data_IF_136077117743
#
_entry.id   IF_136077117743
#
_cell.length_a   1.000
_cell.length_b   1.000
_cell.length_c   1.000
_cell.angle_alpha   90.00
_cell.angle_beta   90.00
_cell.angle_gamma   90.00
#
_symmetry.space_group_name_H-M   'P 1'
#
loop_
_entity.id
_entity.type
_entity.pdbx_description
1 polymer ?
#
# COMPACT_ATOMS: atom_id res chain seq x y z
N UNK A 1 18.11 -33.46 52.87
CA UNK A 1 18.34 -33.60 51.85
C UNK A 1 17.85 -34.07 50.37
N UNK A 2 16.45 -34.38 50.53
CA UNK A 2 15.67 -35.14 49.73
C UNK A 2 14.14 -33.87 49.50
N UNK A 3 14.47 -32.88 50.43
CA UNK A 3 13.53 -31.87 49.96
C UNK A 3 13.97 -30.15 49.16
N UNK A 4 15.47 -30.20 49.36
CA UNK A 4 16.37 -29.29 48.25
C UNK A 4 16.30 -30.04 47.12
N UNK A 5 16.33 -31.33 46.93
CA UNK A 5 16.73 -32.01 45.91
C UNK A 5 15.33 -32.62 45.13
N UNK A 6 14.02 -32.41 45.82
CA UNK A 6 12.60 -31.78 44.99
C UNK A 6 12.47 -30.86 45.50
N UNK A 7 12.65 -29.83 45.63
CA UNK A 7 12.66 -27.92 45.16
C UNK A 7 13.57 -28.10 43.60
N UNK A 8 14.52 -28.47 43.64
CA UNK A 8 15.40 -28.66 42.61
C UNK A 8 14.95 -29.15 41.32
N UNK A 9 14.22 -30.41 41.56
CA UNK A 9 13.53 -31.04 40.52
C UNK A 9 12.15 -30.38 40.25
N UNK A 10 11.57 -30.10 41.01
CA UNK A 10 10.61 -28.93 40.90
C UNK A 10 10.45 -27.93 39.79
N UNK A 11 11.74 -26.83 40.57
CA UNK A 11 11.96 -26.13 39.66
C UNK A 11 12.82 -26.22 38.50
N UNK A 12 13.07 -27.09 38.05
CA UNK A 12 14.00 -27.46 36.72
C UNK A 12 12.63 -27.66 35.84
N UNK A 13 11.73 -28.85 36.86
CA UNK A 13 10.24 -28.98 35.60
C UNK A 13 9.12 -27.65 35.34
N UNK A 14 9.82 -27.17 36.48
CA UNK A 14 8.53 -25.70 36.35
C UNK A 14 9.22 -24.64 34.90
N UNK A 15 10.81 -24.88 34.78
CA UNK A 15 11.12 -23.62 33.96
C UNK A 15 11.52 -24.75 32.34
N UNK A 16 10.62 -26.06 32.65
CA UNK A 16 10.64 -26.69 30.95
C UNK A 16 9.78 -26.19 30.36
N UNK A 17 9.92 -25.45 29.11
CA UNK A 17 8.64 -25.17 28.15
C UNK A 17 7.97 -26.42 28.06
N UNK A 18 6.53 -26.96 28.29
CA UNK A 18 6.27 -27.86 27.36
C UNK A 18 6.32 -28.12 25.81
N UNK A 19 6.30 -29.40 25.22
CA UNK A 19 6.63 -29.68 24.22
C UNK A 19 5.51 -29.66 23.30
N UNK A 20 4.13 -29.14 23.53
CA UNK A 20 2.73 -29.26 23.14
C UNK A 20 2.87 -27.66 22.91
N UNK A 21 3.79 -26.98 23.59
CA UNK A 21 3.57 -25.09 23.10
C UNK A 21 4.70 -24.60 22.44
N UNK A 22 5.46 -25.41 22.27
CA UNK A 22 6.73 -25.67 21.40
C UNK A 22 6.03 -26.15 19.94
N UNK A 23 5.22 -26.76 19.92
CA UNK A 23 5.12 -27.82 18.61
C UNK A 23 4.01 -26.57 17.96
N UNK A 24 3.03 -26.12 19.36
CA UNK A 24 2.23 -24.81 18.69
C UNK A 24 2.91 -23.65 18.04
N UNK A 25 3.90 -22.99 18.55
CA UNK A 25 4.94 -22.17 18.02
C UNK A 25 5.31 -22.53 16.22
N UNK A 26 6.09 -23.74 16.42
CA UNK A 26 6.25 -24.46 15.09
C UNK A 26 5.16 -24.18 14.11
N UNK A 27 4.02 -24.79 14.31
CA UNK A 27 2.74 -24.58 13.05
C UNK A 27 2.70 -23.26 13.68
N UNK A 28 2.48 -22.55 14.35
CA UNK A 28 2.41 -20.60 13.71
C UNK A 28 3.02 -20.77 12.91
N UNK A 29 4.47 -20.68 13.06
CA UNK A 29 5.46 -20.40 12.12
C UNK A 29 5.62 -20.70 11.10
N UNK A 30 5.30 -22.32 10.85
CA UNK A 30 4.77 -22.61 9.16
C UNK A 30 3.74 -21.85 8.68
N UNK A 31 2.62 -21.90 9.25
CA UNK A 31 1.59 -21.18 8.81
C UNK A 31 2.02 -19.70 8.38
N UNK A 32 3.05 -19.04 8.99
CA UNK A 32 3.32 -17.63 8.84
C UNK A 32 4.28 -17.72 7.63
N UNK A 33 5.27 -18.31 7.69
CA UNK A 33 6.16 -18.78 6.49
C UNK A 33 5.12 -18.94 4.66
N UNK A 34 4.24 -19.63 4.95
CA UNK A 34 3.81 -19.56 4.01
C UNK A 34 2.61 -18.42 3.68
N UNK A 35 2.15 -17.73 4.69
CA UNK A 35 1.39 -16.95 4.04
C UNK A 35 2.28 -15.72 4.08
N UNK A 36 3.61 -15.40 4.41
CA UNK A 36 4.41 -14.86 3.78
C UNK A 36 4.87 -15.23 2.53
N UNK A 37 5.45 -15.69 1.95
CA UNK A 37 5.41 -16.43 0.59
C UNK A 37 4.33 -16.53 -0.43
N UNK A 38 3.10 -16.19 -0.23
CA UNK A 38 2.13 -15.96 -1.17
C UNK A 38 2.05 -14.64 -0.79
N UNK A 39 2.07 -13.90 0.08
CA UNK A 39 1.98 -12.60 -0.30
C UNK A 39 3.07 -11.78 -0.87
N UNK A 40 4.41 -12.38 -0.92
CA UNK A 40 5.34 -12.15 -1.82
C UNK A 40 5.16 -12.50 -3.27
N UNK A 41 4.84 -13.60 -3.59
CA UNK A 41 4.26 -13.77 -5.08
C UNK A 41 3.28 -12.79 -5.40
N UNK A 42 2.16 -12.24 -4.60
CA UNK A 42 1.05 -11.54 -5.18
C UNK A 42 1.93 -10.10 -5.08
N UNK A 43 2.74 -9.40 -4.61
CA UNK A 43 3.44 -8.16 -4.11
C UNK A 43 4.43 -8.21 -5.86
N UNK A 44 4.97 -9.61 -6.16
CA UNK A 44 5.78 -9.19 -7.62
C UNK A 44 4.49 -9.17 -8.73
N UNK A 45 3.71 -9.68 -8.65
CA UNK A 45 2.48 -9.01 -9.35
C UNK A 45 1.91 -7.68 -9.27
N UNK A 46 1.95 -7.13 -8.49
CA UNK A 46 1.45 -5.63 -8.26
C UNK A 46 2.88 -4.94 -8.83
N UNK A 47 4.39 -5.30 -8.26
CA UNK A 47 5.30 -4.92 -9.19
C UNK A 47 5.72 -4.89 -10.70
N UNK A 48 5.15 -6.17 -11.07
CA UNK A 48 5.22 -6.72 -12.81
C UNK A 48 3.84 -5.28 -13.95
N UNK A 49 2.75 -4.86 -12.71
CA UNK A 49 1.60 -4.16 -12.84
C UNK A 49 2.39 -2.65 -13.45
N UNK A 50 2.95 -2.52 -11.70
CA UNK A 50 3.86 -0.81 -12.18
C UNK A 50 4.40 -0.99 -13.19
N UNK A 51 6.03 -1.65 -13.63
CA UNK A 51 6.46 -2.04 -14.65
C UNK A 51 6.03 -1.31 -16.31
N UNK A 52 4.72 -2.66 -16.24
CA UNK A 52 4.08 -2.70 -17.13
C UNK A 52 3.10 -1.13 -17.50
N UNK A 53 2.95 -0.16 -16.64
CA UNK A 53 1.93 0.79 -16.58
C UNK A 53 3.15 1.85 -17.45
N UNK A 54 4.28 1.73 -16.21
CA UNK A 54 5.78 2.34 -16.66
C UNK A 54 5.68 2.45 -18.31
N UNK A 55 6.12 1.22 -18.79
CA UNK A 55 6.44 1.18 -19.75
C UNK A 55 5.48 1.73 -21.43
N UNK A 56 4.07 1.60 -21.00
CA UNK A 56 3.23 2.58 -21.68
C UNK A 56 3.17 3.14 -21.71
N UNK A 57 3.55 4.46 -20.85
CA UNK A 57 3.46 5.85 -20.54
C UNK A 57 4.61 6.01 -19.12
N UNK A 58 5.79 5.98 -19.81
CA UNK A 58 6.92 6.37 -18.69
C UNK A 58 6.57 7.84 -18.45
N UNK A 59 6.20 8.84 -18.25
CA UNK A 59 5.79 10.25 -18.30
C UNK A 59 5.22 10.09 -16.69
N UNK A 60 4.07 9.41 -16.96
CA UNK A 60 2.91 9.35 -15.94
C UNK A 60 3.46 8.00 -15.08
N UNK A 61 4.09 6.86 -15.43
CA UNK A 61 4.35 5.74 -14.93
C UNK A 61 5.46 5.51 -13.80
N UNK A 62 6.59 6.61 -14.32
CA UNK A 62 7.78 6.74 -14.26
C UNK A 62 8.51 7.14 -12.35
N UNK A 63 7.39 8.08 -11.78
CA UNK A 63 7.68 8.50 -10.71
C UNK A 63 7.01 7.56 -9.32
N UNK A 64 5.61 6.61 -10.21
CA UNK A 64 5.26 5.52 -9.12
C UNK A 64 6.13 4.45 -9.23
N UNK A 65 6.77 4.54 -10.38
CA UNK A 65 7.71 2.71 -10.75
C UNK A 65 8.93 2.74 -9.57
N UNK A 66 9.19 4.04 -9.86
CA UNK A 66 10.84 4.41 -9.31
C UNK A 66 10.12 4.36 -7.39
N UNK A 67 8.94 5.10 -7.11
CA UNK A 67 8.76 4.83 -5.73
C UNK A 67 8.96 3.08 -5.41
N UNK A 68 8.52 2.53 -6.30
CA UNK A 68 7.96 1.08 -5.90
C UNK A 68 9.14 0.49 -6.01
N UNK A 69 10.15 0.82 -6.90
CA UNK A 69 11.20 0.12 -6.87
C UNK A 69 11.93 0.37 -5.39
N UNK A 70 12.27 1.47 -4.88
CA UNK A 70 13.22 1.74 -3.24
C UNK A 70 11.91 0.92 -2.32
N UNK A 71 10.37 0.81 -2.18
CA UNK A 71 9.73 -0.18 -1.72
C UNK A 71 10.28 -1.28 -1.62
N UNK A 72 10.72 -1.93 -2.88
CA UNK A 72 10.92 -2.88 -3.20
C UNK A 72 12.44 -3.30 -2.19
N UNK A 73 13.50 -2.67 -2.63
CA UNK A 73 14.55 -2.71 -2.01
C UNK A 73 14.58 -2.11 -0.44
N UNK A 74 13.75 -1.65 0.07
CA UNK A 74 14.00 -1.66 1.82
C UNK A 74 12.90 -2.69 1.92
N UNK A 75 12.62 -2.56 1.56
CA UNK A 75 11.56 -4.16 1.73
C UNK A 75 12.22 -5.68 2.10
N UNK A 76 13.47 -5.80 1.13
CA UNK A 76 14.49 -7.00 0.89
C UNK A 76 15.41 -6.63 1.94
N UNK A 77 15.92 -5.62 1.91
CA UNK A 77 17.03 -4.96 2.94
C UNK A 77 16.27 -5.38 4.62
N UNK A 78 15.05 -5.21 4.63
CA UNK A 78 14.46 -5.20 6.30
C UNK A 78 14.07 -7.49 6.04
N UNK A 79 13.98 -7.29 5.64
CA UNK A 79 13.36 -8.93 5.53
C UNK A 79 14.99 -9.61 5.64
N UNK A 80 16.00 -10.04 4.76
CA UNK A 80 16.84 -10.27 4.61
C UNK A 80 17.74 -10.42 6.05
N UNK A 81 17.62 -8.62 6.80
CA UNK A 81 18.14 -8.31 7.90
C UNK A 81 17.53 -9.38 9.18
N UNK A 82 16.28 -9.20 9.14
CA UNK A 82 15.20 -10.61 9.89
C UNK A 82 15.84 -11.87 9.61
N UNK A 83 15.85 -12.16 8.77
CA UNK A 83 16.20 -13.76 8.20
C UNK A 83 17.68 -14.00 8.66
N UNK A 84 18.48 -13.46 8.90
CA UNK A 84 20.24 -13.58 9.44
C UNK A 84 19.87 -13.50 10.84
N UNK A 85 18.84 -12.81 11.31
CA UNK A 85 18.38 -12.97 13.25
C UNK A 85 18.21 -14.14 13.80
N UNK A 86 17.07 -14.59 12.47
CA UNK A 86 16.86 -15.64 12.96
C UNK A 86 17.55 -17.13 12.32
N UNK A 87 18.67 -16.99 11.97
CA UNK A 87 20.17 -17.77 11.47
C UNK A 87 20.89 -17.30 12.36
N UNK A 88 21.13 -16.62 13.17
CA UNK A 88 22.45 -16.05 13.98
C UNK A 88 21.43 -16.90 15.64
N UNK A 89 20.14 -16.34 15.62
CA UNK A 89 19.46 -17.15 17.22
C UNK A 89 19.73 -18.62 17.38
N UNK A 90 19.46 -19.13 15.95
CA UNK A 90 19.48 -20.70 16.02
C UNK A 90 21.02 -21.31 15.92
N UNK A 91 21.78 -20.89 15.47
CA UNK A 91 23.08 -20.99 15.56
C UNK A 91 23.95 -21.33 16.97
N UNK A 92 22.97 -19.75 17.71
CA UNK A 92 23.47 -20.04 18.67
C UNK A 92 23.09 -20.32 19.94
N UNK A 93 21.76 -21.14 19.93
CA UNK A 93 21.34 -22.54 20.38
C UNK A 93 22.13 -23.97 19.85
N UNK A 94 21.59 -24.37 18.88
CA UNK A 94 22.28 -25.40 18.20
C UNK A 94 23.37 -25.30 17.36
N UNK A 95 24.37 -24.15 17.71
CA UNK A 95 26.02 -24.77 17.46
C UNK A 95 26.04 -23.84 16.06
N UNK A 96 26.82 -24.27 15.55
CA UNK A 96 27.34 -24.16 13.79
C UNK A 96 26.42 -24.30 12.74
N UNK A 97 25.82 -25.33 13.03
CA UNK A 97 25.17 -26.23 11.92
C UNK A 97 23.72 -25.65 12.26
N UNK A 98 23.42 -25.24 13.10
CA UNK A 98 22.04 -24.95 13.42
C UNK A 98 21.51 -24.50 12.03
N UNK A 99 20.09 -24.92 11.78
CA UNK A 99 19.31 -24.85 10.62
C UNK A 99 17.89 -24.12 11.24
N UNK A 100 17.69 -22.85 11.03
CA UNK A 100 16.14 -22.49 10.94
C UNK A 100 14.72 -23.66 10.90
N UNK A 101 14.92 -24.11 9.66
CA UNK A 101 14.02 -25.28 9.42
C UNK A 101 13.48 -26.28 10.40
N UNK A 102 15.09 -26.52 11.12
CA UNK A 102 14.89 -27.50 11.89
C UNK A 102 15.81 -27.36 12.77
N UNK A 103 15.06 -26.66 14.05
CA UNK A 103 15.52 -26.00 15.06
C UNK A 103 15.65 -27.85 16.47
N UNK A 104 17.10 -27.94 17.25
CA UNK A 104 17.36 -28.80 17.40
C UNK A 104 16.83 -28.68 19.47
N UNK A 105 17.50 -27.20 19.88
CA UNK A 105 17.07 -27.23 20.93
C UNK A 105 15.83 -25.88 20.70
N UNK A 106 14.08 -25.85 20.56
CA UNK A 106 13.87 -25.48 20.91
C UNK A 106 12.94 -23.98 21.52
N UNK A 107 13.57 -25.16 22.84
CA UNK A 107 13.49 -24.45 24.13
C UNK A 107 14.15 -23.75 24.61
N UNK A 108 15.54 -23.54 24.08
CA UNK A 108 17.22 -22.54 24.87
C UNK A 108 16.20 -20.88 25.07
N UNK A 109 15.99 -20.37 26.47
CA UNK A 109 15.67 -19.38 26.60
C UNK A 109 16.79 -18.09 26.56
N UNK A 110 18.24 -18.77 26.84
CA UNK A 110 19.40 -17.59 26.31
C UNK A 110 19.46 -17.17 24.89
N UNK A 111 19.94 -18.16 23.81
CA UNK A 111 19.68 -17.84 22.46
C UNK A 111 19.74 -16.19 22.21
N UNK A 112 18.24 -16.11 22.01
CA UNK A 112 17.67 -14.76 21.75
C UNK A 112 17.49 -14.24 22.89
N UNK A 113 17.97 -13.87 23.96
CA UNK A 113 17.95 -12.70 24.79
C UNK A 113 19.45 -12.14 24.49
N UNK A 114 19.98 -13.43 24.33
CA UNK A 114 21.95 -13.12 23.90
C UNK A 114 22.17 -12.60 22.81
N UNK A 115 21.54 -12.34 21.61
CA UNK A 115 21.61 -11.90 20.50
C UNK A 115 21.02 -10.86 20.86
N UNK A 116 19.85 -10.45 21.08
CA UNK A 116 18.68 -9.15 20.78
C UNK A 116 19.16 -8.31 21.83
N UNK A 117 19.44 -8.87 22.97
CA UNK A 117 19.44 -8.03 24.32
C UNK A 117 20.79 -7.42 24.92
N UNK A 118 21.47 -8.36 24.39
CA UNK A 118 22.89 -8.45 24.75
C UNK A 118 23.81 -6.79 24.76
N UNK A 119 24.77 -5.84 25.56
CA UNK A 119 25.08 -5.08 25.13
C UNK A 119 26.41 -5.10 24.18
N UNK A 120 26.75 -6.36 23.75
CA UNK A 120 27.72 -6.51 22.78
C UNK A 120 27.00 -6.65 21.46
N UNK A 121 26.14 -7.18 21.28
CA UNK A 121 25.10 -7.47 19.78
C UNK A 121 24.36 -6.08 19.66
N UNK A 122 23.40 -6.44 21.07
CA UNK A 122 21.99 -5.35 20.86
C UNK A 122 21.46 -4.94 19.22
N UNK A 123 21.28 -6.35 19.16
CA UNK A 123 20.23 -6.34 17.34
C UNK A 123 18.86 -6.08 18.13
N UNK A 124 18.08 -6.82 18.87
CA UNK A 124 16.92 -5.86 19.23
C UNK A 124 17.07 -4.43 18.62
N UNK A 125 17.83 -3.56 19.57
CA UNK A 125 17.69 -1.94 19.25
C UNK A 125 17.62 -1.69 17.52
N UNK A 126 18.56 -2.24 17.02
CA UNK A 126 18.71 -2.15 15.33
C UNK A 126 17.55 -2.39 15.05
N UNK A 127 17.20 -3.61 14.83
CA UNK A 127 15.77 -3.99 14.38
C UNK A 127 14.54 -3.08 14.62
N UNK A 128 14.46 -2.68 15.73
CA UNK A 128 13.40 -1.69 16.70
C UNK A 128 14.03 -0.51 15.64
N UNK A 129 15.09 0.66 15.37
CA UNK A 129 15.14 1.59 14.09
C UNK A 129 14.87 0.72 12.79
N UNK A 130 15.21 -0.54 12.44
CA UNK A 130 15.06 -0.87 11.03
C UNK A 130 13.42 -0.78 10.55
N UNK A 131 12.42 -1.26 11.34
CA UNK A 131 11.37 -1.22 11.35
C UNK A 131 10.91 0.31 12.01
N UNK A 132 11.37 1.13 12.43
CA UNK A 132 10.20 2.42 12.62
C UNK A 132 11.15 3.35 11.34
N UNK A 133 12.01 3.05 10.90
CA UNK A 133 12.63 3.86 9.32
C UNK A 133 11.96 3.39 8.09
N UNK A 134 11.29 1.63 8.31
CA UNK A 134 10.81 1.34 6.99
C UNK A 134 9.10 1.53 7.62
N UNK A 135 8.55 1.65 8.63
CA UNK A 135 7.38 2.34 9.09
C UNK A 135 7.26 3.42 8.15
N UNK A 136 8.56 4.60 8.68
CA UNK A 136 8.08 5.90 8.13
C UNK A 136 8.11 6.19 6.76
N UNK A 137 8.71 5.07 5.76
CA UNK A 137 9.22 5.20 4.46
C UNK A 137 7.50 5.17 3.83
N UNK A 138 6.97 4.05 4.52
CA UNK A 138 5.66 3.47 3.78
C UNK A 138 4.32 4.38 3.95
N UNK A 139 4.34 4.80 5.54
CA UNK A 139 3.86 6.08 5.87
C UNK A 139 3.74 7.16 5.09
N UNK A 140 5.01 7.56 4.19
CA UNK A 140 5.05 8.47 3.52
C UNK A 140 4.39 8.62 2.46
N UNK A 141 4.11 7.32 1.76
CA UNK A 141 3.25 6.73 0.75
C UNK A 141 2.07 6.99 0.79
N UNK A 142 1.11 6.80 2.35
CA UNK A 142 0.08 6.49 2.07
C UNK A 142 -0.64 8.02 2.38
N UNK A 143 -1.73 8.19 1.18
CA UNK A 143 -2.04 9.60 1.07
C UNK A 143 -3.65 9.20 1.93
N UNK A 144 -4.01 8.40 2.31
CA UNK A 144 -5.22 7.84 3.17
C UNK A 144 -4.86 7.70 5.03
N UNK A 145 -5.71 8.69 5.25
CA UNK A 145 -5.32 8.43 6.81
C UNK A 145 -5.83 6.89 7.75
N UNK A 146 -6.59 6.94 7.10
CA UNK A 146 -6.87 5.41 7.86
C UNK A 146 -5.94 4.26 7.57
N UNK A 147 -5.23 4.01 6.23
CA UNK A 147 -4.27 3.33 5.84
C UNK A 147 -2.82 3.76 6.39
N UNK A 148 -3.04 4.65 6.55
CA UNK A 148 -1.59 5.24 7.25
C UNK A 148 -1.68 4.67 8.59
N UNK A 149 -2.43 4.78 9.56
CA UNK A 149 -2.65 4.44 10.81
C UNK A 149 -2.73 2.90 11.22
N UNK A 150 -3.73 2.42 10.01
CA UNK A 150 -3.29 0.85 10.01
C UNK A 150 -1.70 0.33 9.93
N UNK A 151 -0.79 0.66 8.72
CA UNK A 151 0.25 0.72 8.86
C UNK A 151 1.51 1.02 10.28
N UNK A 152 0.91 2.08 10.64
CA UNK A 152 1.39 2.40 12.09
C UNK A 152 1.14 1.80 13.23
N UNK A 153 -0.11 0.63 12.90
CA UNK A 153 -0.25 -0.17 14.00
C UNK A 153 0.47 -1.83 14.17
N UNK A 154 0.27 -2.08 12.43
CA UNK A 154 0.81 -3.26 12.31
C UNK A 154 2.94 -3.36 12.85
N UNK A 155 2.82 -2.50 12.28
CA UNK A 155 4.67 -2.01 12.41
C UNK A 155 5.17 -1.58 13.94
N UNK A 156 4.17 -1.15 14.12
CA UNK A 156 4.44 -0.83 15.52
C UNK A 156 5.64 -0.88 16.92
N UNK A 157 6.11 -0.32 16.91
CA UNK A 157 7.56 -1.12 18.24
C UNK A 157 7.39 -0.20 19.45
N UNK A 158 6.11 0.18 19.59
CA UNK A 158 5.83 0.54 21.14
C UNK A 158 5.00 -0.34 21.75
N UNK A 159 5.25 -0.45 23.08
CA UNK A 159 4.39 -1.30 23.72
C UNK A 159 3.29 -0.69 24.87
N UNK A 160 2.09 -1.32 24.38
CA UNK A 160 0.71 -0.92 24.97
C UNK A 160 0.56 -0.99 26.36
N UNK A 161 1.46 -0.97 27.67
CA UNK A 161 1.11 -1.61 28.55
C UNK A 161 0.12 -1.06 29.59
N UNK A 162 -0.60 -2.49 29.98
CA UNK A 162 -1.82 -2.43 30.09
C UNK A 162 -1.93 -1.92 31.99
N UNK A 163 -0.80 -1.89 32.58
CA UNK A 163 -0.90 -1.89 33.77
C UNK A 163 0.17 -0.90 33.98
N UNK A 164 -0.60 0.50 34.52
CA UNK A 164 0.49 1.32 34.80
C UNK A 164 1.67 1.48 35.94
N UNK A 165 1.64 0.26 36.69
CA UNK A 165 2.33 0.13 38.02
C UNK A 165 3.74 -0.01 38.00
N UNK A 166 3.64 -1.02 35.86
CA UNK A 166 5.28 -1.38 35.78
C UNK A 166 5.95 -0.42 35.05
N UNK A 167 7.67 -0.36 35.26
CA UNK A 167 7.94 0.52 34.38
C UNK A 167 8.25 0.42 33.09
N UNK A 168 8.28 1.24 32.54
CA UNK A 168 8.23 1.01 30.63
C UNK A 168 9.65 0.08 30.11
N UNK A 169 9.16 -1.49 29.55
CA UNK A 169 9.72 -2.17 29.22
C UNK A 169 10.38 -1.80 27.89
N UNK A 170 11.67 -1.99 27.30
CA UNK A 170 11.59 -1.40 26.25
C UNK A 170 11.17 -2.89 25.37
N UNK A 171 11.03 -2.55 23.74
CA UNK A 171 9.92 -3.21 23.03
C UNK A 171 10.53 -4.43 22.83
N UNK A 172 12.15 -4.27 22.41
CA UNK A 172 12.86 -5.47 22.31
C UNK A 172 12.79 -6.86 23.69
N UNK A 173 13.19 -5.98 24.96
CA UNK A 173 13.01 -6.70 25.76
C UNK A 173 11.61 -7.62 26.58
N UNK A 174 10.99 -6.94 25.79
CA UNK A 174 9.44 -7.36 26.34
C UNK A 174 8.97 -8.89 25.19
N UNK A 175 9.93 -8.64 23.92
CA UNK A 175 10.10 -9.68 23.42
C UNK A 175 11.02 -11.31 23.13
N UNK A 176 11.95 -10.28 23.38
CA UNK A 176 12.91 -11.42 23.17
C UNK A 176 13.43 -11.71 25.32
N UNK A 177 13.01 -11.72 25.90
CA UNK A 177 13.98 -11.56 27.11
C UNK A 177 12.94 -12.77 27.87
N UNK A 178 14.06 -13.95 27.95
CA UNK A 178 14.14 -15.36 28.32
C UNK A 178 13.12 -16.05 27.50
N UNK A 179 12.64 -15.91 26.47
CA UNK A 179 11.77 -16.41 25.58
C UNK A 179 12.65 -17.39 24.28
N UNK A 180 11.71 -18.85 24.74
CA UNK A 180 12.40 -19.88 23.75
C UNK A 180 12.77 -19.42 22.55
N UNK A 181 13.84 -20.31 21.91
CA UNK A 181 13.84 -19.81 20.57
C UNK A 181 13.35 -20.08 19.21
N UNK A 182 12.25 -21.03 19.43
CA UNK A 182 10.85 -21.13 18.15
C UNK A 182 10.30 -20.18 18.63
N UNK A 183 10.13 -19.39 19.88
CA UNK A 183 9.09 -18.68 19.81
C UNK A 183 9.77 -17.27 19.33
N UNK A 184 10.89 -17.21 19.51
CA UNK A 184 11.72 -16.09 18.83
C UNK A 184 11.83 -15.62 17.76
N UNK A 185 11.86 -16.89 16.86
CA UNK A 185 11.75 -17.34 15.22
C UNK A 185 10.32 -16.64 14.76
N UNK A 186 9.88 -17.43 15.68
CA UNK A 186 8.03 -17.45 15.29
C UNK A 186 7.32 -15.54 14.80
N UNK A 187 8.38 -14.95 16.61
CA UNK A 187 8.01 -13.72 16.52
C UNK A 187 9.07 -13.07 15.11
N UNK A 188 9.96 -13.15 14.87
CA UNK A 188 11.01 -12.97 13.91
C UNK A 188 9.76 -12.92 12.30
N UNK A 189 9.24 -13.98 12.26
CA UNK A 189 8.80 -14.28 11.10
C UNK A 189 7.09 -13.31 10.87
N UNK A 190 6.60 -13.36 12.31
CA UNK A 190 5.51 -12.38 11.90
C UNK A 190 5.98 -11.01 11.96
N UNK A 191 6.73 -10.28 12.12
CA UNK A 191 7.11 -9.45 11.62
C UNK A 191 7.19 -8.98 10.01
N UNK A 192 8.23 -10.49 9.71
CA UNK A 192 8.43 -10.43 8.21
C UNK A 192 6.99 -10.59 6.98
N UNK A 193 5.96 -11.07 7.99
CA UNK A 193 4.60 -11.14 7.57
C UNK A 193 3.79 -9.78 7.68
N UNK A 194 4.22 -9.20 8.81
CA UNK A 194 3.78 -7.26 8.60
C UNK A 194 4.74 -6.55 7.61
N UNK A 195 5.57 -6.83 7.28
CA UNK A 195 6.78 -6.72 6.53
C UNK A 195 6.05 -6.50 5.33
N UNK A 196 5.27 -7.59 4.68
CA UNK A 196 5.23 -8.36 3.34
C UNK A 196 3.46 -7.41 3.25
N UNK A 197 2.70 -7.48 4.24
CA UNK A 197 1.29 -6.63 4.10
C UNK A 197 1.49 -5.10 4.22
N UNK A 198 2.87 -4.70 4.85
CA UNK A 198 2.88 -2.87 4.27
C UNK A 198 3.42 -2.68 3.36
N UNK A 199 4.49 -3.83 2.32
CA UNK A 199 4.74 -3.86 1.07
C UNK A 199 3.60 -3.83 0.16
N UNK A 200 2.23 -4.73 0.35
CA UNK A 200 1.60 -4.67 -0.86
C UNK A 200 0.68 -3.53 -0.49
N UNK A 201 0.21 -2.96 0.57
CA UNK A 201 -0.24 -1.93 1.24
C UNK A 201 0.36 -0.65 0.27
N UNK A 202 1.58 -0.42 0.24
CA UNK A 202 2.80 0.57 -0.40
C UNK A 202 1.88 0.76 -1.98
N UNK A 203 2.18 -0.41 -2.28
CA UNK A 203 2.06 -1.60 -3.48
C UNK A 203 0.90 -0.82 -4.27
N UNK A 204 -0.17 -1.46 -3.79
CA UNK A 204 -1.91 -0.84 -4.14
C UNK A 204 -1.81 1.03 -3.63
N UNK A 205 -1.55 1.76 -2.99
CA UNK A 205 -1.51 3.06 -3.15
C UNK A 205 -0.70 3.71 -4.03
N UNK A 206 0.34 3.25 -4.89
CA UNK A 206 1.23 3.46 -6.04
C UNK A 206 -0.26 3.50 -6.94
N UNK A 207 -0.28 2.24 -7.07
CA UNK A 207 -1.31 2.02 -8.29
C UNK A 207 -2.24 2.77 -8.56
N UNK A 208 -3.28 2.98 -7.29
CA UNK A 208 -4.01 3.53 -7.48
C UNK A 208 -4.16 5.33 -7.69
N UNK A 209 -2.68 5.86 -7.09
CA UNK A 209 -2.26 7.18 -7.37
C UNK A 209 -1.79 7.14 -9.03
N UNK A 210 -1.79 6.23 -9.75
CA UNK A 210 -1.64 6.37 -11.23
C UNK A 210 -3.40 6.74 -11.37
N UNK A 211 -4.12 5.97 -11.38
CA UNK A 211 -5.35 6.18 -11.64
C UNK A 211 -5.95 7.14 -11.22
N UNK A 212 -5.64 7.61 -10.67
CA UNK A 212 -6.25 9.20 -10.05
C UNK A 212 -5.92 10.47 -11.18
N UNK A 213 -4.58 9.85 -11.24
CA UNK A 213 -4.59 11.06 -12.84
C UNK A 213 -4.98 10.61 -14.12
N UNK A 214 -5.68 9.58 -13.88
CA UNK A 214 -6.11 10.02 -15.07
C UNK A 214 -8.15 10.41 -14.63
N UNK A 215 -8.51 11.06 -15.89
CA UNK A 215 -9.90 11.45 -15.81
C UNK A 215 -10.83 9.48 -15.48
N UNK A 216 -11.34 9.90 -14.66
CA UNK A 216 -12.11 8.67 -13.96
C UNK A 216 -13.28 8.95 -14.71
N UNK A 217 -13.56 7.96 -16.03
CA UNK A 217 -15.03 8.26 -16.51
C UNK A 217 -15.68 7.39 -15.56
N UNK A 218 -16.62 7.88 -14.54
CA UNK A 218 -17.82 7.43 -13.65
C UNK A 218 -18.94 7.54 -14.75
N UNK A 219 -19.46 7.45 -15.89
CA UNK A 219 -20.78 8.04 -16.61
C UNK A 219 -20.59 8.14 -17.56
N UNK A 220 -20.96 7.03 -18.68
CA UNK A 220 -20.85 7.14 -20.52
C UNK A 220 -22.70 7.49 -20.73
N UNK A 221 -22.03 8.57 -21.67
CA UNK A 221 -23.67 9.05 -22.39
C UNK A 221 -23.59 8.63 -23.80
N UNK A 222 -24.42 8.48 -24.29
CA UNK A 222 -24.68 8.31 -25.88
C UNK A 222 -24.83 10.21 -26.70
N UNK A 223 -24.47 10.67 -27.38
CA UNK A 223 -24.71 11.51 -27.58
C UNK A 223 -24.63 11.22 -29.42
N UNK A 224 -26.07 11.90 -29.87
CA UNK A 224 -26.03 12.33 -31.42
C UNK A 224 -26.11 13.18 -31.76
N UNK A 225 -24.91 13.14 -33.07
CA UNK A 225 -23.83 14.09 -33.69
C UNK A 225 -24.88 14.53 -35.23
N UNK A 226 -25.67 15.69 -35.42
CA UNK A 226 -26.37 15.39 -36.69
C UNK A 226 -25.24 15.72 -37.58
N UNK A 227 -25.33 15.12 -38.70
CA UNK A 227 -24.44 16.24 -40.17
C UNK A 227 -25.37 17.13 -40.35
N UNK A 228 -26.41 17.49 -40.37
CA UNK A 228 -26.86 18.41 -40.38
C UNK A 228 -28.58 18.83 -39.69
N UNK A 229 -28.80 20.02 -38.93
CA UNK A 229 -29.83 20.20 -38.38
C UNK A 229 -31.31 20.83 -39.13
N UNK A 230 -30.75 21.39 -40.23
CA UNK A 230 -32.04 21.84 -41.28
C UNK A 230 -32.21 20.60 -42.61
N UNK A 231 -33.27 19.73 -42.97
CA UNK A 231 -33.23 19.27 -43.96
C UNK A 231 -34.63 19.30 -44.73
N UNK A 232 -34.51 19.46 -45.95
CA UNK A 232 -35.78 19.42 -46.72
C UNK A 232 -36.79 18.19 -46.60
N UNK A 233 -37.85 18.29 -47.17
CA UNK A 233 -38.39 17.32 -47.57
C UNK A 233 -38.60 16.08 -48.32
N UNK A 234 -38.16 15.02 -48.18
CA UNK A 234 -37.16 13.81 -49.18
C UNK A 234 -36.21 13.87 -48.77
N UNK A 235 -34.79 14.77 -48.41
CA UNK A 235 -33.81 14.69 -47.84
C UNK A 235 -33.49 13.63 -46.93
N UNK A 236 -32.15 13.22 -46.88
CA UNK A 236 -31.70 11.76 -46.10
C UNK A 236 -31.42 12.66 -44.72
N UNK A 237 -31.62 12.14 -43.67
CA UNK A 237 -31.11 12.92 -42.65
C UNK A 237 -29.82 11.42 -41.70
N UNK A 238 -28.48 12.06 -41.56
CA UNK A 238 -27.68 11.25 -41.58
C UNK A 238 -27.12 12.27 -39.85
N UNK A 239 -26.56 11.15 -39.42
CA UNK A 239 -26.13 11.52 -37.45
C UNK A 239 -24.62 10.51 -37.27
N UNK A 240 -24.15 10.73 -36.68
CA UNK A 240 -23.00 10.18 -35.65
C UNK A 240 -23.61 10.00 -34.40
N UNK A 241 -23.66 8.60 -33.83
CA UNK A 241 -24.09 8.34 -32.53
C UNK A 241 -22.78 8.01 -31.79
N UNK A 242 -22.14 9.00 -30.86
CA UNK A 242 -21.18 8.24 -30.46
C UNK A 242 -21.28 7.91 -28.86
N UNK A 243 -20.24 7.47 -27.95
CA UNK A 243 -20.14 7.04 -27.09
C UNK A 243 -19.50 7.89 -26.27
N UNK A 244 -19.77 9.13 -25.02
CA UNK A 244 -18.81 10.10 -24.81
C UNK A 244 -18.53 9.44 -23.45
N UNK A 245 -17.32 9.51 -22.79
CA UNK A 245 -16.86 9.32 -21.48
C UNK A 245 -17.06 10.36 -20.33
N UNK A 246 -18.08 10.46 -19.41
CA UNK A 246 -18.01 11.72 -18.55
C UNK A 246 -17.23 11.39 -17.39
N UNK A 247 -16.37 12.43 -16.80
CA UNK A 247 -16.21 12.30 -15.31
C UNK A 247 -17.17 13.16 -14.60
N UNK A 248 -17.74 12.65 -13.88
CA UNK A 248 -18.93 13.54 -13.65
C UNK A 248 -18.01 14.28 -12.03
N UNK A 249 -16.84 13.41 -11.29
CA UNK A 249 -16.11 14.15 -10.30
C UNK A 249 -15.34 15.43 -10.18
N UNK A 250 -14.78 15.79 -11.89
CA UNK A 250 -13.97 16.90 -12.30
C UNK A 250 -14.62 17.43 -13.24
N UNK A 251 -15.58 18.78 -12.96
CA UNK A 251 -16.40 19.43 -14.15
C UNK A 251 -15.15 20.61 -14.42
N UNK A 252 -15.39 20.57 -15.73
CA UNK A 252 -14.44 21.32 -16.66
C UNK A 252 -15.00 22.60 -16.21
N UNK A 253 -14.17 23.78 -16.56
CA UNK A 253 -14.61 25.21 -16.63
C UNK A 253 -14.41 25.33 -18.43
N UNK A 254 -16.37 25.70 -18.43
CA UNK A 254 -16.42 26.00 -20.09
C UNK A 254 -16.47 27.29 -20.05
N UNK A 255 -15.74 27.70 -21.05
CA UNK A 255 -16.07 29.53 -21.69
C UNK A 255 -16.10 29.33 -22.86
N UNK A 256 -17.33 30.20 -23.11
CA UNK A 256 -17.90 30.61 -24.86
C UNK A 256 -17.91 31.69 -24.77
N UNK A 257 -17.36 32.31 -25.99
CA UNK A 257 -17.23 33.87 -26.58
C UNK A 257 -16.18 34.66 -25.10
N UNK A 258 -15.54 34.29 -24.77
CA UNK A 258 -14.52 34.87 -23.67
C UNK A 258 -15.29 34.79 -22.10
N UNK A 259 -16.48 34.20 -21.96
CA UNK A 259 -17.26 34.24 -21.10
C UNK A 259 -17.50 32.97 -20.27
N UNK A 260 -17.23 32.85 -19.16
CA UNK A 260 -17.15 31.57 -18.46
C UNK A 260 -18.54 31.10 -17.88
N UNK A 261 -18.53 29.78 -18.48
CA UNK A 261 -20.18 29.15 -18.40
C UNK A 261 -20.64 29.14 -16.63
N UNK A 262 -21.53 29.42 -16.07
CA UNK A 262 -21.94 29.08 -14.24
C UNK A 262 -21.82 27.31 -14.30
N UNK A 263 -21.56 27.01 -13.55
CA UNK A 263 -20.88 25.30 -13.25
C UNK A 263 -22.54 24.99 -12.90
N UNK A 264 -23.35 25.56 -12.54
CA UNK A 264 -24.18 24.74 -11.96
C UNK A 264 -25.66 24.75 -13.49
N UNK A 265 -25.12 25.07 -14.87
CA UNK A 265 -25.28 24.91 -15.99
C UNK A 265 -25.45 23.40 -16.48
N UNK A 266 -24.73 23.17 -15.75
CA UNK A 266 -24.28 21.31 -16.21
C UNK A 266 -23.82 21.94 -17.68
N UNK A 267 -23.01 22.67 -18.34
CA UNK A 267 -22.39 22.42 -20.04
C UNK A 267 -23.70 22.65 -20.64
N UNK A 268 -25.09 23.37 -20.24
CA UNK A 268 -26.13 23.58 -20.81
C UNK A 268 -26.16 24.66 -21.32
N UNK A 269 -25.72 25.30 -22.62
CA UNK A 269 -25.74 27.05 -23.10
C UNK A 269 -26.80 27.10 -24.09
N UNK A 270 -27.85 28.27 -23.47
CA UNK A 270 -28.97 28.94 -23.51
C UNK A 270 -28.69 30.27 -23.80
N UNK A 271 -29.81 30.94 -25.09
CA UNK A 271 -30.05 32.27 -25.50
C UNK A 271 -31.03 32.17 -26.41
N UNK A 272 -31.46 33.50 -26.45
CA UNK A 272 -32.31 33.42 -27.41
C UNK A 272 -32.51 34.54 -28.27
N UNK A 273 -32.84 33.69 -29.48
CA UNK A 273 -32.25 34.26 -30.58
C UNK A 273 -33.18 35.61 -31.78
N UNK A 274 -32.43 36.82 -31.22
CA UNK A 274 -33.44 37.96 -31.86
C UNK A 274 -33.29 38.28 -33.23
N UNK A 275 -32.61 37.65 -34.11
CA UNK A 275 -32.48 37.66 -35.72
C UNK A 275 -32.53 36.63 -36.16
N UNK A 276 -32.64 36.44 -38.02
CA UNK A 276 -32.54 35.76 -38.14
C UNK A 276 -31.36 35.66 -39.11
N UNK A 277 -30.51 34.26 -39.66
CA UNK A 277 -29.15 34.41 -39.94
C UNK A 277 -28.55 33.13 -39.67
N UNK A 278 -27.28 32.89 -40.04
CA UNK A 278 -26.22 31.78 -39.73
C UNK A 278 -25.31 32.68 -38.73
N UNK A 279 -25.31 31.70 -37.17
CA UNK A 279 -24.32 32.78 -36.56
C UNK A 279 -23.52 31.67 -35.99
N UNK A 280 -22.13 32.01 -35.61
CA UNK A 280 -21.19 31.05 -35.43
C UNK A 280 -20.29 31.13 -33.71
N UNK A 281 -20.28 30.25 -32.73
CA UNK A 281 -19.66 30.68 -31.61
C UNK A 281 -18.68 29.98 -31.11
N UNK A 282 -17.88 30.56 -30.25
CA UNK A 282 -16.30 29.30 -30.35
C UNK A 282 -16.25 29.68 -28.68
N UNK A 283 -15.65 28.50 -27.88
CA UNK A 283 -15.48 28.09 -27.08
C UNK A 283 -14.01 27.49 -27.08
N UNK A 284 -13.96 26.98 -25.26
CA UNK A 284 -12.75 26.02 -25.05
C UNK A 284 -13.25 25.68 -23.58
N UNK A 285 -12.97 24.63 -23.19
CA UNK A 285 -13.05 23.37 -22.07
C UNK A 285 -11.39 23.89 -21.33
N UNK A 286 -11.72 23.78 -20.01
CA UNK A 286 -10.23 23.91 -19.25
C UNK A 286 -10.72 22.64 -18.45
N UNK A 287 -9.86 21.81 -18.43
CA UNK A 287 -9.62 20.02 -17.45
C UNK A 287 -8.73 20.70 -16.54
N UNK A 288 -8.90 20.32 -15.36
CA UNK A 288 -7.15 20.16 -14.42
C UNK A 288 -6.53 18.87 -14.59
N UNK A 289 -5.44 18.79 -14.88
CA UNK A 289 -4.81 17.48 -14.42
C UNK A 289 -4.39 17.17 -13.38
N UNK A 290 -4.08 15.69 -13.22
CA UNK A 290 -3.45 15.09 -11.73
C UNK A 290 -2.25 15.98 -10.83
N UNK A 291 -1.76 16.52 -12.17
CA UNK A 291 -0.15 17.19 -11.74
C UNK A 291 -0.55 18.80 -11.22
N UNK A 292 -1.54 19.60 -11.27
CA UNK A 292 -2.35 20.64 -11.02
C UNK A 292 -1.91 21.96 -12.36
N UNK A 293 -1.51 21.11 -13.14
CA UNK A 293 -1.55 21.72 -14.77
C UNK A 293 -2.89 21.55 -15.70
N UNK A 294 -3.80 22.58 -16.09
CA UNK A 294 -4.14 22.93 -17.32
C UNK A 294 -4.64 22.39 -18.56
N UNK A 295 -5.31 21.52 -19.27
CA UNK A 295 -5.25 21.16 -20.43
C UNK A 295 -6.49 22.41 -20.80
N UNK A 296 -6.24 22.58 -22.06
CA UNK A 296 -7.38 23.82 -22.71
C UNK A 296 -7.86 22.97 -23.90
N UNK A 297 -9.03 22.05 -24.15
CA UNK A 297 -9.46 22.21 -25.36
C UNK A 297 -10.70 22.85 -25.99
N UNK A 298 -9.98 23.48 -27.36
CA UNK A 298 -10.85 24.73 -27.93
C UNK A 298 -11.90 23.62 -28.93
N UNK A 299 -13.16 24.21 -29.00
CA UNK A 299 -14.52 24.02 -30.08
C UNK A 299 -14.91 25.24 -30.57
N UNK A 300 -15.65 25.06 -31.91
CA UNK A 300 -16.54 25.76 -32.60
C UNK A 300 -17.97 25.16 -32.92
N UNK A 301 -18.69 25.95 -32.86
CA UNK A 301 -19.72 25.41 -34.03
C UNK A 301 -20.89 26.45 -34.22
N UNK A 302 -21.82 26.23 -35.26
CA UNK A 302 -22.48 27.42 -35.81
C UNK A 302 -24.11 27.01 -35.68
N UNK A 303 -25.41 27.64 -35.46
CA UNK A 303 -26.62 27.44 -36.00
C UNK A 303 -27.12 28.39 -36.65
N UNK A 304 -28.15 28.36 -37.25
CA UNK A 304 -29.55 29.12 -38.01
C UNK A 304 -30.42 28.86 -37.53
N UNK A 305 -30.50 30.40 -37.91
CA UNK A 305 -32.18 31.42 -37.02
C UNK A 305 -32.85 31.14 -38.29
N UNK A 306 -33.84 30.32 -38.49
CA UNK A 306 -34.82 31.00 -39.33
C UNK A 306 -35.88 31.50 -39.29
N UNK A 307 -37.22 31.90 -40.31
CA UNK A 307 -38.32 32.94 -39.91
C UNK A 307 -39.38 31.54 -39.31
#
# INVERSE_FOLDING_TARGET
>A
MINLMYIVLTAMLALNVSSDVLNGFKQVEDGLERSTSNASLQNDVLYQKLADFNSQNPEKGGPWYKKSLEVKKQTALLYDYIDSLKNVIVKKADGKDGDVNNIEHQDDLEAASYIMLSPAQKQGMKLRKEIDDYRNLIGSLMTDSIKRAAIENYLSTTIHSGNRTQAPSMWETTLFENMPVIAAVTILTKIQSDVRYAESEALHTLINNIDEGDVRVNQLNAFVIPNSKNIMRGGKYSANIVLAAIDTTQRPAIYINGKQLPPENNGLYEFVCGSTGIFDFQGYLEVPRGDGSMTRHEFSSSYTVVE
#
